data_IF_241187578628
#
_entry.id   IF_241187578628
#
_cell.length_a   1.000
_cell.length_b   1.000
_cell.length_c   1.000
_cell.angle_alpha   90.00
_cell.angle_beta   90.00
_cell.angle_gamma   90.00
#
_symmetry.space_group_name_H-M   'P 1'
#
loop_
_entity.id
_entity.type
_entity.pdbx_description
1 polymer ?
#
# COMPACT_ATOMS: atom_id res chain seq x y z
N UNK A 1 -22.26 59.71 41.53
CA UNK A 1 -21.42 59.97 43.09
C UNK A 1 -20.18 59.14 42.81
N UNK A 2 -19.33 59.30 41.81
CA UNK A 2 -18.34 60.21 42.31
C UNK A 2 -17.21 60.73 43.20
N UNK A 3 -16.23 61.18 42.68
CA UNK A 3 -14.61 61.62 43.35
C UNK A 3 -14.05 59.89 43.38
N UNK A 4 -13.12 59.64 43.27
CA UNK A 4 -11.34 60.40 42.50
C UNK A 4 -10.23 60.41 43.59
N UNK A 5 -9.20 59.79 43.55
CA UNK A 5 -8.05 60.70 43.15
C UNK A 5 -7.11 59.63 43.16
N UNK A 6 -6.15 59.59 41.66
CA UNK A 6 -4.80 59.91 41.56
C UNK A 6 -3.51 59.62 42.61
N UNK A 7 -2.28 59.18 42.48
CA UNK A 7 -1.84 59.17 41.17
C UNK A 7 -0.53 59.42 41.22
N UNK A 8 0.72 58.46 41.74
CA UNK A 8 2.41 58.59 41.29
C UNK A 8 2.57 57.07 40.77
N UNK A 9 3.21 57.41 39.50
CA UNK A 9 3.92 57.87 38.68
C UNK A 9 5.65 57.99 39.02
N UNK A 10 6.42 56.92 38.42
CA UNK A 10 7.42 57.16 37.51
C UNK A 10 8.06 55.65 36.83
N UNK A 11 8.29 56.40 35.32
CA UNK A 11 9.49 55.78 34.54
C UNK A 11 10.71 56.96 35.25
N UNK A 12 11.89 56.14 34.41
CA UNK A 12 12.17 55.85 32.74
C UNK A 12 12.96 54.55 32.88
N UNK A 13 13.74 53.97 31.48
CA UNK A 13 14.21 54.52 30.71
C UNK A 13 14.14 53.61 29.30
N UNK A 14 14.53 53.79 28.26
CA UNK A 14 14.56 53.34 27.35
C UNK A 14 15.83 52.24 26.86
N UNK A 15 15.59 51.10 25.95
CA UNK A 15 16.70 51.17 25.12
C UNK A 15 16.28 50.74 23.62
N UNK A 16 16.80 50.43 22.59
CA UNK A 16 16.40 50.87 21.11
C UNK A 16 17.65 49.98 20.31
N UNK A 17 16.90 49.46 19.25
CA UNK A 17 18.29 49.41 17.80
C UNK A 17 18.66 47.59 18.11
N UNK A 18 18.99 46.86 17.08
CA UNK A 18 18.82 47.07 15.71
C UNK A 18 18.37 45.57 15.12
N UNK A 19 17.69 45.65 13.75
CA UNK A 19 17.79 44.80 12.84
C UNK A 19 19.11 44.68 12.01
N UNK A 20 19.52 43.93 11.98
CA UNK A 20 20.47 43.71 10.20
C UNK A 20 20.37 42.80 9.58
N UNK A 21 20.53 42.46 8.41
CA UNK A 21 20.04 41.48 7.50
C UNK A 21 21.03 42.29 6.28
N UNK A 22 21.73 42.39 5.49
CA UNK A 22 22.32 41.28 4.40
C UNK A 22 23.64 40.44 4.28
N UNK A 23 24.14 39.96 3.36
CA UNK A 23 24.97 38.71 3.02
C UNK A 23 26.24 38.62 2.46
N UNK A 24 27.24 37.68 2.82
CA UNK A 24 27.95 37.67 1.53
C UNK A 24 28.12 36.00 1.29
N UNK A 25 28.41 35.66 0.17
CA UNK A 25 29.23 34.50 -0.28
C UNK A 25 30.12 33.90 0.15
N UNK A 26 30.54 32.34 0.12
CA UNK A 26 31.81 31.61 0.08
C UNK A 26 31.59 30.49 -0.85
N UNK A 27 32.34 30.00 -1.84
CA UNK A 27 32.56 29.32 -2.72
C UNK A 27 33.36 28.17 -2.84
N UNK A 28 33.55 27.23 -3.71
CA UNK A 28 34.46 26.12 -3.99
C UNK A 28 35.76 25.84 -2.90
N UNK A 29 35.72 24.52 -2.51
CA UNK A 29 36.81 23.93 -2.49
C UNK A 29 36.97 22.63 -2.73
N UNK A 30 37.43 21.61 -3.45
CA UNK A 30 37.42 20.31 -3.85
C UNK A 30 38.08 19.56 -2.92
N UNK A 31 38.28 17.94 -2.73
CA UNK A 31 39.57 17.27 -3.08
C UNK A 31 38.97 15.59 -3.11
N UNK A 32 39.87 14.53 -3.16
CA UNK A 32 39.34 13.29 -3.08
C UNK A 32 40.43 12.79 -2.81
N UNK A 33 40.70 11.25 -2.28
CA UNK A 33 39.23 10.16 -2.63
C UNK A 33 38.48 9.65 -1.87
N UNK A 34 38.65 8.23 -1.26
CA UNK A 34 39.56 6.99 -1.84
C UNK A 34 37.80 6.01 -2.02
N UNK A 35 38.26 4.81 -2.35
CA UNK A 35 37.49 3.74 -2.90
C UNK A 35 37.07 2.78 -0.84
N UNK A 36 36.02 2.53 -1.10
CA UNK A 36 35.75 1.01 -0.59
C UNK A 36 34.18 -0.09 -1.90
N UNK A 37 34.72 -0.64 -2.28
CA UNK A 37 33.65 -1.58 -3.03
C UNK A 37 33.19 -2.75 -2.92
N UNK A 38 32.09 -2.89 -2.50
CA UNK A 38 31.30 -4.52 -2.30
C UNK A 38 30.51 -4.67 -2.25
N UNK A 39 29.93 -4.79 -3.54
CA UNK A 39 28.76 -5.90 -4.38
C UNK A 39 27.46 -6.08 -3.98
N UNK A 40 26.19 -5.44 -4.49
CA UNK A 40 25.24 -5.47 -4.12
C UNK A 40 24.20 -5.73 -5.56
N UNK A 41 24.95 -5.99 -6.91
CA UNK A 41 24.44 -5.57 -8.31
C UNK A 41 23.40 -6.00 -8.34
N UNK A 42 22.24 -5.32 -8.70
CA UNK A 42 20.65 -5.58 -9.31
C UNK A 42 20.62 -5.04 -10.85
N UNK A 43 19.97 -6.44 -11.65
CA UNK A 43 20.31 -6.38 -12.90
C UNK A 43 19.38 -5.91 -14.12
N UNK A 44 20.14 -4.55 -13.98
CA UNK A 44 19.16 -3.53 -15.27
C UNK A 44 19.20 -3.62 -16.72
N UNK A 45 17.99 -4.71 -16.76
CA UNK A 45 17.91 -4.75 -18.13
C UNK A 45 17.22 -3.41 -19.00
N UNK A 46 17.55 -2.84 -20.01
CA UNK A 46 17.24 -1.86 -20.87
C UNK A 46 17.80 -2.63 -22.10
N UNK A 47 16.45 -3.34 -22.65
CA UNK A 47 16.22 -3.93 -23.71
C UNK A 47 16.53 -2.79 -24.90
N UNK A 48 16.87 -2.46 -25.95
CA UNK A 48 16.99 -1.49 -27.11
C UNK A 48 15.55 -1.87 -27.94
N UNK A 49 15.48 -0.37 -28.52
CA UNK A 49 14.14 -0.52 -29.10
C UNK A 49 14.00 -1.43 -30.52
N UNK A 50 12.51 -1.83 -30.74
CA UNK A 50 12.04 -2.68 -32.25
C UNK A 50 11.01 -1.04 -32.50
N UNK A 51 10.80 -0.34 -33.94
CA UNK A 51 9.95 0.37 -33.78
C UNK A 51 8.41 0.00 -34.10
N UNK A 52 7.76 0.61 -32.98
CA UNK A 52 6.28 1.24 -33.00
C UNK A 52 6.44 2.57 -32.17
N UNK A 53 5.97 3.43 -32.58
CA UNK A 53 5.38 4.88 -31.90
C UNK A 53 4.09 4.09 -31.04
N UNK A 54 4.32 4.76 -29.68
CA UNK A 54 3.50 4.34 -28.46
C UNK A 54 3.87 5.62 -27.45
N UNK A 55 3.28 6.62 -27.19
CA UNK A 55 3.72 7.48 -25.70
C UNK A 55 3.09 6.81 -24.63
N UNK A 56 2.02 5.93 -24.39
CA UNK A 56 1.54 4.80 -23.52
C UNK A 56 3.05 4.09 -23.21
N UNK A 57 4.29 4.16 -23.80
CA UNK A 57 5.28 2.91 -23.25
C UNK A 57 6.16 3.62 -21.96
N UNK A 58 5.52 5.26 -21.97
CA UNK A 58 6.56 5.92 -21.06
C UNK A 58 5.88 5.75 -19.87
N UNK A 59 4.92 4.93 -19.72
CA UNK A 59 3.93 4.88 -18.31
C UNK A 59 4.61 3.89 -17.43
N UNK A 60 5.83 3.89 -17.03
CA UNK A 60 6.38 2.86 -15.92
C UNK A 60 5.80 2.09 -15.44
N UNK A 61 5.35 0.56 -16.04
CA UNK A 61 4.70 -0.25 -15.69
C UNK A 61 6.50 -1.29 -15.22
N UNK A 62 6.77 -1.06 -14.50
CA UNK A 62 7.34 -1.67 -13.47
C UNK A 62 6.65 -2.85 -12.54
N UNK A 63 6.94 -3.94 -12.69
CA UNK A 63 6.69 -4.55 -12.14
C UNK A 63 6.73 -4.27 -10.34
N UNK A 64 7.10 -3.60 -9.86
CA UNK A 64 7.10 -3.18 -8.22
C UNK A 64 7.29 -5.03 -7.35
N UNK A 65 5.98 -5.32 -7.66
CA UNK A 65 5.69 -6.99 -7.25
C UNK A 65 6.96 -7.64 -7.75
N UNK A 66 7.78 -8.62 -6.79
CA UNK A 66 9.13 -9.44 -7.44
C UNK A 66 8.57 -10.82 -7.10
N UNK A 67 7.30 -11.08 -6.22
CA UNK A 67 6.72 -12.04 -6.09
C UNK A 67 7.53 -13.00 -4.84
N UNK A 68 9.05 -12.65 -4.51
CA UNK A 68 10.22 -13.61 -3.34
C UNK A 68 8.80 -13.86 -1.97
N UNK A 69 9.07 -15.01 -1.93
CA UNK A 69 8.30 -15.11 -0.47
C UNK A 69 8.89 -14.26 0.50
N UNK A 70 8.10 -13.63 1.20
CA UNK A 70 8.33 -13.21 2.45
C UNK A 70 6.87 -13.14 3.55
N UNK A 71 7.74 -13.24 4.64
CA UNK A 71 6.17 -13.86 5.51
C UNK A 71 6.14 -13.21 7.02
N UNK A 72 7.17 -12.10 6.85
CA UNK A 72 7.77 -11.29 7.68
C UNK A 72 6.86 -9.80 7.60
N UNK A 73 5.78 -9.80 8.39
CA UNK A 73 4.84 -8.71 7.90
C UNK A 73 4.91 -8.02 9.11
N UNK A 74 5.66 -6.53 8.88
CA UNK A 74 6.27 -5.23 9.81
C UNK A 74 5.65 -4.37 8.78
N UNK A 75 4.68 -3.82 9.42
CA UNK A 75 4.15 -2.82 8.78
C UNK A 75 4.47 -1.59 9.60
N UNK A 76 5.20 -0.37 9.05
CA UNK A 76 5.02 0.63 9.83
C UNK A 76 4.18 2.14 9.22
N UNK A 77 3.47 2.71 10.31
CA UNK A 77 2.62 3.83 9.74
C UNK A 77 3.02 5.17 10.11
N UNK A 78 2.94 6.03 8.96
CA UNK A 78 3.74 7.27 9.55
C UNK A 78 2.54 8.46 8.99
N UNK A 79 2.00 9.27 9.69
CA UNK A 79 1.60 10.46 8.72
C UNK A 79 2.25 11.16 8.12
N UNK A 80 2.58 11.30 6.27
CA UNK A 80 3.39 11.95 5.89
C UNK A 80 2.41 13.51 5.80
N UNK A 81 1.35 13.77 5.69
CA UNK A 81 0.59 15.03 5.80
C UNK A 81 -1.04 15.20 6.60
N UNK A 82 -0.88 16.48 6.82
CA UNK A 82 -2.36 16.70 7.48
C UNK A 82 -3.08 17.93 7.05
N UNK A 83 -4.06 17.54 6.52
CA UNK A 83 -4.50 19.23 5.24
C UNK A 83 -5.52 19.41 5.39
N UNK A 84 -6.17 20.71 5.64
CA UNK A 84 -7.41 21.04 5.99
C UNK A 84 -8.49 21.40 4.84
N UNK A 85 -8.89 19.75 4.61
CA UNK A 85 -10.07 19.91 3.40
C UNK A 85 -11.04 20.83 3.60
N UNK A 86 -11.76 21.86 2.69
CA UNK A 86 -13.43 22.60 2.74
C UNK A 86 -13.96 21.28 1.44
N UNK A 87 -15.24 20.60 2.21
CA UNK A 87 -16.18 20.73 1.69
C UNK A 87 -17.67 21.48 1.72
N UNK A 88 -17.77 22.55 0.72
CA UNK A 88 -19.06 23.13 0.74
C UNK A 88 -19.81 23.70 2.06
N UNK A 89 -20.08 22.79 2.88
CA UNK A 89 -20.48 23.42 4.43
C UNK A 89 -19.61 23.06 5.66
N UNK A 90 -19.04 22.02 5.65
CA UNK A 90 -17.81 21.69 6.47
C UNK A 90 -16.59 21.45 5.97
N UNK A 91 -15.37 21.51 6.47
CA UNK A 91 -14.21 21.38 7.10
C UNK A 91 -13.84 20.18 8.22
N UNK A 92 -12.61 19.57 7.66
CA UNK A 92 -11.99 18.45 8.40
C UNK A 92 -10.45 18.40 7.78
N UNK A 93 -9.79 17.94 8.63
CA UNK A 93 -8.38 17.40 8.73
C UNK A 93 -8.57 15.73 7.66
N UNK A 94 -7.64 15.91 6.45
CA UNK A 94 -6.92 14.94 5.87
C UNK A 94 -5.96 14.75 6.55
N UNK A 95 -5.34 13.07 6.87
CA UNK A 95 -4.15 12.56 7.46
C UNK A 95 -3.92 11.62 6.14
N UNK A 96 -3.05 12.23 5.60
CA UNK A 96 -2.21 10.88 4.46
C UNK A 96 -1.09 10.00 5.36
N UNK A 97 -1.42 8.53 5.83
CA UNK A 97 -0.89 7.74 6.03
C UNK A 97 0.30 7.22 4.99
N UNK A 98 1.28 7.43 5.47
CA UNK A 98 2.14 6.35 4.78
C UNK A 98 2.17 4.70 5.16
N UNK A 99 2.30 4.01 4.40
CA UNK A 99 2.04 2.74 4.79
C UNK A 99 3.75 1.95 4.10
N UNK A 100 4.70 1.73 5.08
CA UNK A 100 6.00 0.96 4.75
C UNK A 100 6.60 -0.23 5.19
N UNK A 101 7.16 -1.16 4.84
CA UNK A 101 8.19 -2.43 5.28
C UNK A 101 9.29 -1.37 5.75
N UNK A 102 9.88 -2.72 7.26
CA UNK A 102 11.19 -2.00 7.57
C UNK A 102 11.91 -2.05 6.72
N UNK A 103 11.95 -2.58 5.33
CA UNK A 103 12.80 -3.39 4.33
C UNK A 103 13.06 -2.45 3.10
N UNK A 104 14.04 -1.09 3.44
CA UNK A 104 14.15 -0.34 2.45
C UNK A 104 13.48 0.07 1.35
N UNK A 105 12.07 -0.16 2.08
CA UNK A 105 11.20 0.19 0.54
C UNK A 105 10.98 1.31 -0.39
N UNK A 106 10.86 1.18 -1.67
CA UNK A 106 11.28 2.21 -2.45
C UNK A 106 10.17 2.34 -2.61
N UNK A 107 8.61 2.28 -2.84
CA UNK A 107 7.42 2.62 -3.10
C UNK A 107 6.51 3.35 -1.72
N UNK A 108 6.20 4.57 -2.37
CA UNK A 108 5.09 5.26 -1.75
C UNK A 108 4.28 4.79 -1.44
N UNK A 109 3.47 4.00 -0.34
CA UNK A 109 1.87 3.55 -0.47
C UNK A 109 1.02 4.12 1.08
N UNK A 110 0.46 4.89 0.11
CA UNK A 110 -0.62 6.09 1.01
C UNK A 110 -1.71 5.73 1.26
N UNK A 111 -2.68 5.79 2.05
CA UNK A 111 -4.04 5.77 2.40
C UNK A 111 -4.73 7.37 2.63
N UNK A 112 -5.58 8.28 2.37
CA UNK A 112 -5.94 9.14 3.37
C UNK A 112 -7.25 9.12 4.03
N UNK A 113 -6.86 9.42 4.96
CA UNK A 113 -8.24 9.21 6.24
C UNK A 113 -8.33 10.36 7.06
N UNK A 114 -9.56 10.95 7.23
CA UNK A 114 -9.74 11.88 8.17
C UNK A 114 -10.77 11.12 9.48
N UNK A 115 -10.29 11.70 10.61
CA UNK A 115 -10.82 11.50 12.40
C UNK A 115 -11.70 10.54 12.69
N UNK A 116 -12.68 10.81 11.67
CA UNK A 116 -13.85 9.94 11.57
C UNK A 116 -14.03 8.61 11.64
N UNK A 117 -13.12 8.42 10.58
CA UNK A 117 -13.05 7.16 10.37
C UNK A 117 -12.24 5.88 10.80
N UNK A 118 -11.39 6.79 11.63
CA UNK A 118 -10.66 5.94 12.61
C UNK A 118 -11.59 5.97 13.91
N UNK A 119 -12.46 6.61 13.94
CA UNK A 119 -13.67 7.03 15.25
C UNK A 119 -14.32 5.40 14.91
N UNK A 120 -14.79 5.42 13.90
CA UNK A 120 -15.59 4.23 13.10
C UNK A 120 -14.78 2.84 13.32
N UNK A 121 -13.57 2.76 12.62
CA UNK A 121 -12.80 1.61 13.37
C UNK A 121 -12.61 1.43 14.55
N UNK A 122 -12.78 2.27 15.69
CA UNK A 122 -12.26 1.93 17.06
C UNK A 122 -13.71 1.33 17.56
N UNK A 123 -14.44 2.42 17.30
CA UNK A 123 -15.82 1.87 17.91
C UNK A 123 -16.42 0.62 17.06
N UNK A 124 -16.14 0.04 16.29
CA UNK A 124 -16.22 -1.51 15.68
C UNK A 124 -15.63 -2.37 16.22
N UNK A 125 -14.37 -2.10 16.07
CA UNK A 125 -13.60 -2.89 17.02
C UNK A 125 -13.94 -2.99 18.30
N UNK A 126 -13.71 -2.71 19.45
CA UNK A 126 -14.34 -2.27 20.44
C UNK A 126 -15.48 -2.89 20.95
N UNK A 127 -16.08 -2.97 19.74
CA UNK A 127 -17.68 -3.75 19.70
C UNK A 127 -17.25 -5.59 19.34
N UNK A 128 -16.41 -5.72 19.05
CA UNK A 128 -15.86 -7.20 18.25
C UNK A 128 -14.93 -7.65 18.68
N UNK A 129 -13.95 -6.82 19.81
CA UNK A 129 -12.96 -7.81 20.07
C UNK A 129 -12.66 -6.40 21.59
N UNK A 130 -13.77 -6.52 22.04
CA UNK A 130 -13.53 -5.46 23.78
C UNK A 130 -12.01 -6.13 24.14
N UNK A 131 -11.80 -7.60 24.89
CA UNK A 131 -10.46 -7.94 25.24
C UNK A 131 -9.54 -7.29 25.19
N UNK A 132 -9.21 -7.83 23.53
CA UNK A 132 -7.84 -7.28 22.95
C UNK A 132 -7.93 -5.52 22.78
N UNK A 133 -9.06 -4.91 22.52
CA UNK A 133 -8.73 -3.59 22.60
C UNK A 133 -8.65 -2.70 23.97
N UNK A 134 -8.97 -3.14 25.38
CA UNK A 134 -8.89 -2.68 26.51
C UNK A 134 -7.31 -1.86 26.71
N UNK A 135 -6.31 -2.54 26.28
CA UNK A 135 -5.32 -1.19 26.49
C UNK A 135 -4.57 -0.58 25.21
N UNK A 136 -5.65 -0.75 24.47
CA UNK A 136 -5.19 0.27 23.17
C UNK A 136 -5.83 1.54 23.30
N UNK A 137 -5.16 2.44 23.04
CA UNK A 137 -5.26 3.68 23.65
C UNK A 137 -5.52 4.51 22.10
N UNK A 138 -7.13 5.60 21.89
CA UNK A 138 -7.36 6.18 21.06
C UNK A 138 -7.67 7.74 21.43
N UNK A 139 -7.15 8.74 20.09
CA UNK A 139 -7.32 9.94 20.74
C UNK A 139 -8.50 10.36 20.99
N UNK A 140 -8.79 11.57 21.70
CA UNK A 140 -10.57 11.96 22.17
C UNK A 140 -11.28 12.87 20.86
N UNK A 141 -11.91 12.43 20.60
CA UNK A 141 -12.54 13.86 19.89
C UNK A 141 -12.87 15.13 20.82
N UNK A 142 -12.36 16.01 19.57
CA UNK A 142 -12.01 17.85 20.10
C UNK A 142 -13.70 18.42 19.25
N UNK A 143 -13.84 19.35 20.06
CA UNK A 143 -14.88 19.83 19.77
C UNK A 143 -14.25 21.67 19.20
N UNK A 144 -13.53 21.87 19.88
CA UNK A 144 -13.40 23.47 19.48
C UNK A 144 -11.63 23.57 19.33
N UNK A 145 -11.04 23.81 18.03
CA UNK A 145 -9.26 24.33 17.72
C UNK A 145 -8.96 22.56 17.47
N UNK A 146 -9.68 21.87 16.37
CA UNK A 146 -9.34 20.95 15.87
C UNK A 146 -8.49 20.93 14.61
N UNK A 147 -8.66 22.01 14.76
CA UNK A 147 -7.54 22.88 12.98
C UNK A 147 -6.47 23.08 13.68
N UNK A 148 -5.59 23.66 15.02
CA UNK A 148 -4.68 23.82 15.94
C UNK A 148 -3.68 22.86 15.29
N UNK A 149 -2.78 23.01 14.90
CA UNK A 149 -1.59 22.57 14.61
C UNK A 149 -1.01 21.38 15.63
N UNK A 150 -1.29 22.41 16.68
CA UNK A 150 -1.13 21.25 17.81
C UNK A 150 -1.53 19.75 17.84
N UNK A 151 -2.89 20.40 17.93
CA UNK A 151 -4.30 19.27 18.15
C UNK A 151 -3.87 18.21 16.67
N UNK A 152 -3.51 18.78 15.47
CA UNK A 152 -3.16 18.14 14.31
C UNK A 152 -1.98 16.71 14.62
N UNK A 153 -0.47 17.68 15.15
CA UNK A 153 0.42 16.97 15.45
C UNK A 153 0.14 15.78 16.62
N UNK A 154 -0.52 16.25 17.11
CA UNK A 154 -1.19 15.65 18.42
C UNK A 154 -1.84 13.86 18.06
N UNK A 155 -2.49 14.23 16.94
CA UNK A 155 -3.44 13.32 16.56
C UNK A 155 -2.75 12.67 15.57
N UNK A 156 -1.69 13.29 14.56
CA UNK A 156 -1.21 12.23 13.62
C UNK A 156 -0.47 11.01 14.44
N UNK A 157 0.55 11.50 15.70
CA UNK A 157 1.83 10.63 16.26
C UNK A 157 0.47 9.67 17.14
N UNK A 158 -0.53 10.06 17.22
CA UNK A 158 -1.71 9.11 18.11
C UNK A 158 -2.21 8.27 16.68
N UNK A 159 -2.27 8.39 15.82
CA UNK A 159 -2.62 7.63 14.74
C UNK A 159 -1.72 6.27 14.43
N UNK A 160 -0.58 6.90 14.06
CA UNK A 160 0.71 6.11 14.29
C UNK A 160 0.52 5.01 15.21
N UNK A 161 0.62 5.46 16.27
CA UNK A 161 0.57 4.40 17.39
C UNK A 161 -0.31 3.90 17.67
N UNK A 162 -1.37 4.18 17.24
CA UNK A 162 -2.85 3.67 17.46
C UNK A 162 -2.91 2.09 16.29
N UNK A 163 -2.51 2.71 14.79
CA UNK A 163 -2.34 1.89 14.07
C UNK A 163 -1.49 0.61 14.25
N UNK A 164 -0.17 0.88 14.79
CA UNK A 164 1.07 0.10 15.38
C UNK A 164 0.16 -1.13 16.40
N UNK A 165 -0.27 -0.60 17.35
CA UNK A 165 -0.93 -1.04 18.53
C UNK A 165 -2.11 -2.20 17.63
N UNK A 166 -2.80 -2.07 16.96
CA UNK A 166 -3.83 -2.52 16.35
C UNK A 166 -3.53 -3.72 15.29
N UNK A 167 -2.00 -3.00 14.57
CA UNK A 167 -1.65 -4.28 13.41
C UNK A 167 -0.56 -5.36 14.56
N UNK A 168 -0.15 -5.28 15.57
CA UNK A 168 0.74 -6.05 16.67
C UNK A 168 -0.48 -6.87 17.28
N UNK A 169 -2.16 -7.30 17.04
CA UNK A 169 -3.26 -8.01 17.65
C UNK A 169 -3.25 -9.00 16.26
N UNK A 170 -3.14 -9.53 16.23
CA UNK A 170 -2.77 -10.99 15.43
C UNK A 170 -4.88 -11.16 14.69
N UNK A 171 -5.52 -11.10 15.46
CA UNK A 171 -6.89 -10.94 15.17
C UNK A 171 -7.37 -9.94 14.81
N UNK A 172 -6.91 -8.75 15.10
CA UNK A 172 -7.60 -7.56 14.40
C UNK A 172 -6.32 -7.23 12.98
N UNK A 173 -5.36 -7.34 13.07
CA UNK A 173 -4.56 -7.99 11.46
C UNK A 173 -5.23 -8.10 10.27
N UNK A 174 -5.93 -9.69 10.53
CA UNK A 174 -6.42 -10.28 9.69
C UNK A 174 -8.26 -9.87 9.42
N UNK A 175 -8.81 -9.20 10.63
CA UNK A 175 -10.15 -8.97 10.41
C UNK A 175 -11.03 -7.87 9.45
N UNK A 176 -11.84 -8.50 9.19
CA UNK A 176 -12.25 -7.48 7.36
C UNK A 176 -12.62 -6.06 7.89
N UNK A 177 -12.46 -5.66 9.35
CA UNK A 177 -12.96 -4.17 9.81
C UNK A 177 -11.59 -3.16 9.58
N UNK A 178 -10.36 -4.02 10.02
CA UNK A 178 -9.49 -3.58 9.42
C UNK A 178 -8.71 -3.34 7.92
N UNK A 179 -9.16 -4.45 7.32
CA UNK A 179 -8.65 -4.20 5.83
C UNK A 179 -9.80 -3.26 5.48
N UNK A 180 -10.88 -2.95 5.79
CA UNK A 180 -11.88 -1.89 5.73
C UNK A 180 -11.35 -0.65 5.76
N UNK A 181 -10.93 -0.39 6.56
CA UNK A 181 -9.59 0.68 6.95
C UNK A 181 -9.04 1.10 6.26
N UNK A 182 -8.03 0.19 5.21
CA UNK A 182 -7.03 0.44 4.25
C UNK A 182 -7.96 0.59 2.89
N UNK A 183 -8.52 -0.68 2.39
CA UNK A 183 -8.35 -0.88 1.08
C UNK A 183 -10.00 -1.36 0.79
N UNK A 184 -10.74 -2.01 1.51
CA UNK A 184 -12.10 -2.80 1.15
C UNK A 184 -13.17 -2.38 -0.13
N UNK A 185 -13.31 -0.96 -0.01
CA UNK A 185 -14.24 -0.09 -1.12
C UNK A 185 -13.31 -0.64 -2.40
N UNK A 186 -11.85 0.00 -2.45
CA UNK A 186 -11.39 -0.49 -3.40
C UNK A 186 -11.42 -2.28 -3.98
N UNK A 187 -11.05 -2.82 -3.23
CA UNK A 187 -10.76 -3.96 -3.41
C UNK A 187 -12.28 -4.84 -3.75
N UNK A 188 -13.40 -4.01 -3.35
CA UNK A 188 -14.94 -4.53 -3.80
C UNK A 188 -15.22 -4.12 -4.73
N UNK A 189 -14.69 -2.91 -5.24
CA UNK A 189 -15.02 -2.09 -6.52
C UNK A 189 -14.37 -2.53 -7.68
N UNK A 190 -13.23 -3.13 -7.40
CA UNK A 190 -11.87 -4.00 -8.05
C UNK A 190 -12.44 -5.31 -8.94
N UNK A 191 -12.78 -5.91 -8.00
CA UNK A 191 -13.73 -7.15 -8.03
C UNK A 191 -15.09 -7.31 -8.68
N UNK A 192 -15.55 -6.36 -8.18
CA UNK A 192 -16.85 -5.70 -9.26
C UNK A 192 -16.60 -5.55 -10.08
N UNK A 193 -15.70 -4.33 -11.40
CA UNK A 193 -15.37 -3.93 -12.36
C UNK A 193 -15.28 -5.45 -13.25
N UNK A 194 -14.12 -6.36 -12.48
CA UNK A 194 -13.98 -7.92 -13.05
C UNK A 194 -15.05 -8.70 -13.06
N UNK A 195 -15.98 -8.53 -12.13
CA UNK A 195 -17.35 -8.96 -12.75
C UNK A 195 -18.25 -8.88 -13.76
N UNK A 196 -17.65 -7.77 -14.19
CA UNK A 196 -18.90 -6.49 -15.00
C UNK A 196 -17.67 -6.64 -16.54
N UNK A 197 -16.52 -7.16 -16.55
CA UNK A 197 -15.65 -7.19 -17.33
C UNK A 197 -15.15 -6.13 -17.91
N UNK A 198 -15.30 -4.80 -17.08
CA UNK A 198 -14.45 -3.70 -16.88
C UNK A 198 -12.66 -3.82 -16.77
N UNK A 199 -12.20 -4.53 -17.04
CA UNK A 199 -11.02 -4.81 -17.15
C UNK A 199 -10.07 -3.41 -16.68
N UNK A 200 -9.87 -2.58 -17.49
CA UNK A 200 -9.39 -1.51 -17.53
C UNK A 200 -9.50 -0.69 -15.63
N UNK A 201 -11.01 -1.28 -15.75
CA UNK A 201 -11.23 -0.09 -14.17
C UNK A 201 -10.62 -0.80 -12.81
N UNK A 202 -11.13 -2.70 -13.01
CA UNK A 202 -10.66 -3.48 -12.09
C UNK A 202 -9.12 -3.20 -11.73
N UNK A 203 -8.37 -3.25 -12.65
CA UNK A 203 -6.79 -3.14 -13.07
C UNK A 203 -6.16 -1.83 -11.83
N UNK A 204 -7.14 -0.67 -12.00
CA UNK A 204 -6.96 0.67 -11.66
C UNK A 204 -6.82 0.44 -9.98
N UNK A 205 -8.02 -0.13 -9.64
CA UNK A 205 -8.22 -0.59 -8.04
C UNK A 205 -7.32 -1.40 -7.41
N UNK A 206 -7.00 -2.43 -8.44
CA UNK A 206 -6.60 -3.69 -7.73
C UNK A 206 -4.91 -3.40 -7.73
N UNK A 207 -4.48 -2.36 -8.62
CA UNK A 207 -3.08 -2.31 -8.63
C UNK A 207 -3.04 -1.46 -7.33
N UNK A 208 -3.97 -0.20 -6.99
CA UNK A 208 -3.88 0.28 -5.98
C UNK A 208 -3.64 -0.09 -4.30
N UNK A 209 -4.42 -1.82 -4.76
CA UNK A 209 -4.68 -2.21 -3.57
C UNK A 209 -3.07 -3.46 -3.51
N UNK A 210 -2.66 -3.68 -4.06
CA UNK A 210 -1.41 -4.72 -4.52
C UNK A 210 -0.38 -4.52 -3.52
N UNK A 211 0.21 -3.25 -3.39
CA UNK A 211 1.34 -2.61 -2.68
C UNK A 211 1.33 -2.72 -1.02
N UNK A 212 -0.34 -1.64 -1.23
CA UNK A 212 -0.67 -1.72 0.15
C UNK A 212 -1.18 -3.14 1.23
N UNK A 213 -1.84 -4.12 0.57
CA UNK A 213 -1.66 -5.65 1.10
C UNK A 213 -0.41 -6.20 1.10
N UNK A 214 0.65 -6.07 0.10
CA UNK A 214 1.88 -6.81 0.33
C UNK A 214 2.75 -6.46 1.54
N UNK A 215 2.40 -5.43 2.22
CA UNK A 215 3.26 -4.53 3.16
C UNK A 215 2.49 -4.50 4.61
N UNK A 216 0.68 -4.80 4.02
CA UNK A 216 0.29 -5.07 5.39
C UNK A 216 0.66 -6.77 5.58
N UNK A 217 0.41 -7.35 4.81
CA UNK A 217 -0.08 -8.92 4.63
C UNK A 217 1.68 -9.84 4.70
N UNK A 218 2.32 -9.45 3.69
CA UNK A 218 3.41 -10.56 2.84
C UNK A 218 2.82 -11.05 1.63
N UNK A 219 3.51 -11.84 0.85
CA UNK A 219 3.59 -11.59 0.02
C UNK A 219 2.73 -13.30 -0.66
N UNK A 220 3.03 -14.45 0.51
CA UNK A 220 2.01 -15.69 0.49
C UNK A 220 0.82 -15.52 1.06
N UNK A 221 0.48 -14.24 1.62
CA UNK A 221 -0.83 -13.94 2.24
C UNK A 221 -2.12 -14.50 0.87
N UNK A 222 -3.03 -15.40 1.08
CA UNK A 222 -4.28 -15.41 0.07
C UNK A 222 -5.33 -14.03 -0.46
N UNK A 223 -4.96 -13.14 0.40
CA UNK A 223 -5.19 -11.24 -0.25
C UNK A 223 -4.19 -11.18 -1.24
N UNK A 224 -3.04 -11.03 -1.24
CA UNK A 224 -2.14 -10.49 -2.36
C UNK A 224 -2.09 -11.70 -3.64
N UNK A 225 -2.19 -12.82 -3.32
CA UNK A 225 -2.44 -13.98 -4.39
C UNK A 225 -3.62 -13.77 -5.14
N UNK A 226 -4.46 -13.59 -4.41
CA UNK A 226 -6.11 -13.10 -5.25
C UNK A 226 -5.76 -11.56 -5.93
N UNK A 227 -5.44 -10.79 -5.64
CA UNK A 227 -5.71 -9.82 -6.47
C UNK A 227 -4.42 -9.92 -7.30
N UNK A 228 -3.06 -10.63 -7.15
CA UNK A 228 -2.56 -10.98 -8.57
C UNK A 228 -3.42 -11.55 -9.55
N UNK A 229 -3.81 -12.82 -9.02
CA UNK A 229 -4.90 -13.98 -10.01
C UNK A 229 -6.05 -12.57 -10.89
N UNK A 230 -6.13 -11.65 -10.18
CA UNK A 230 -7.15 -11.03 -10.78
C UNK A 230 -6.69 -9.99 -11.71
N UNK A 231 -5.79 -10.05 -11.47
CA UNK A 231 -4.34 -8.28 -12.26
C UNK A 231 -4.38 -9.67 -13.51
N UNK A 232 -3.68 -10.71 -13.79
CA UNK A 232 -3.80 -11.79 -14.53
C UNK A 232 -4.97 -11.60 -15.48
N UNK A 233 -5.83 -12.35 -14.60
CA UNK A 233 -7.22 -12.52 -15.83
C UNK A 233 -7.71 -10.82 -16.91
N UNK A 234 -7.58 -9.92 -16.12
CA UNK A 234 -7.69 -8.30 -16.64
C UNK A 234 -6.51 -7.94 -17.84
N UNK A 235 -5.08 -8.21 -17.17
CA UNK A 235 -4.21 -8.20 -18.65
C UNK A 235 -4.41 -8.61 -19.53
N UNK A 236 -4.44 -10.12 -19.16
CA UNK A 236 -4.96 -10.89 -20.43
C UNK A 236 -6.40 -10.53 -21.18
N UNK A 237 -7.20 -10.05 -20.96
CA UNK A 237 -8.71 -9.23 -21.09
C UNK A 237 -8.16 -8.51 -21.89
N UNK A 238 -7.55 -7.66 -21.92
CA UNK A 238 -7.47 -6.44 -22.47
C UNK A 238 -5.56 -6.83 -23.71
N UNK A 239 -5.58 -7.76 -23.94
CA UNK A 239 -4.45 -8.03 -24.41
C UNK A 239 -2.67 -7.87 -24.38
N UNK A 240 -3.15 -7.58 -22.72
CA UNK A 240 -1.41 -7.01 -22.57
C UNK A 240 -0.47 -8.00 -21.82
N UNK A 241 -0.90 -9.08 -22.92
CA UNK A 241 -0.01 -10.62 -22.58
C UNK A 241 1.56 -10.51 -21.29
N UNK A 242 1.88 -9.76 -22.23
CA UNK A 242 3.27 -9.41 -21.15
C UNK A 242 3.81 -9.18 -19.84
N UNK A 243 2.75 -8.36 -19.52
CA UNK A 243 2.40 -7.38 -18.03
C UNK A 243 1.36 -9.13 -17.52
N UNK A 244 0.59 -9.45 -18.53
CA UNK A 244 -0.38 -11.02 -17.52
C UNK A 244 0.59 -11.58 -17.14
N UNK A 245 1.70 -12.20 -18.18
CA UNK A 245 2.60 -12.95 -18.18
C UNK A 245 3.91 -12.84 -16.75
N UNK A 246 4.53 -11.53 -16.69
CA UNK A 246 4.25 -11.54 -15.24
C UNK A 246 4.27 -11.35 -14.11
N UNK A 247 2.72 -10.92 -14.08
CA UNK A 247 2.29 -10.77 -12.77
C UNK A 247 2.07 -12.58 -12.50
N UNK A 248 1.07 -13.23 -13.83
CA UNK A 248 1.30 -15.08 -13.67
C UNK A 248 2.56 -15.47 -12.69
N UNK A 249 3.90 -15.17 -13.42
CA UNK A 249 5.07 -15.36 -12.79
C UNK A 249 5.44 -15.40 -11.04
N UNK A 250 4.75 -13.92 -10.92
CA UNK A 250 4.96 -13.35 -9.30
C UNK A 250 3.71 -14.04 -8.74
N UNK A 251 2.89 -14.27 -8.98
CA UNK A 251 1.85 -15.25 -8.72
C UNK A 251 2.31 -16.76 -8.18
N UNK A 252 2.57 -17.41 -9.07
CA UNK A 252 3.49 -18.77 -8.70
C UNK A 252 4.42 -18.93 -7.99
N UNK A 253 5.03 -17.53 -7.57
CA UNK A 253 6.02 -17.53 -6.95
C UNK A 253 5.85 -17.60 -5.29
N UNK A 254 4.55 -16.83 -5.16
CA UNK A 254 3.55 -16.96 -3.95
C UNK A 254 3.18 -17.57 -3.01
N UNK A 255 2.95 -19.06 -3.49
CA UNK A 255 2.81 -20.24 -3.04
C UNK A 255 3.96 -20.74 -2.66
N UNK A 256 3.49 -21.75 -1.79
CA UNK A 256 4.48 -22.96 -1.63
C UNK A 256 4.54 -24.28 -2.49
N UNK A 257 5.82 -24.66 -2.65
CA UNK A 257 6.11 -25.17 -4.02
C UNK A 257 5.22 -27.05 -3.38
N UNK A 258 5.00 -26.98 -2.37
CA UNK A 258 4.08 -28.24 -1.98
C UNK A 258 2.49 -28.06 -1.27
N UNK A 259 2.17 -27.00 -1.71
CA UNK A 259 0.24 -27.09 -1.31
C UNK A 259 -0.16 -27.43 -2.67
N UNK A 260 -1.29 -28.04 -2.60
CA UNK A 260 -2.26 -28.53 -3.74
C UNK A 260 -3.05 -27.34 -3.85
N UNK A 261 -3.38 -25.97 -3.55
CA UNK A 261 -4.14 -25.32 -3.80
C UNK A 261 -4.49 -25.12 -5.37
N UNK A 262 -5.63 -25.18 -5.75
CA UNK A 262 -6.59 -25.12 -6.60
C UNK A 262 -6.45 -23.99 -7.79
N UNK A 263 -5.65 -22.50 -6.78
CA UNK A 263 -5.60 -21.38 -7.39
C UNK A 263 -4.21 -21.71 -7.80
N UNK A 264 -3.13 -22.19 -6.81
CA UNK A 264 -1.88 -22.01 -7.67
C UNK A 264 -1.43 -22.91 -8.57
N UNK A 265 -2.43 -24.09 -9.41
CA UNK A 265 -2.35 -25.37 -10.57
C UNK A 265 -2.92 -24.07 -11.45
N UNK A 266 -4.42 -23.44 -11.44
CA UNK A 266 -4.95 -22.44 -11.94
C UNK A 266 -3.93 -21.56 -12.90
N UNK A 267 -3.64 -20.89 -11.64
CA UNK A 267 -2.60 -19.61 -12.07
C UNK A 267 -0.96 -20.14 -12.82
N UNK A 268 -0.53 -21.65 -12.09
CA UNK A 268 0.65 -22.40 -13.12
C UNK A 268 0.32 -22.38 -14.35
N UNK A 269 -0.69 -23.33 -14.59
CA UNK A 269 -1.36 -23.34 -15.99
C UNK A 269 -1.49 -22.08 -16.72
N UNK A 270 -1.76 -21.10 -16.06
CA UNK A 270 -2.09 -20.08 -16.85
C UNK A 270 -0.90 -19.52 -16.92
N UNK A 271 0.05 -19.32 -16.15
CA UNK A 271 1.43 -18.94 -16.42
C UNK A 271 2.66 -19.11 -17.72
N UNK A 272 2.36 -20.93 -18.11
CA UNK A 272 3.11 -21.70 -19.24
C UNK A 272 1.80 -20.81 -20.10
N UNK A 273 0.32 -21.37 -20.19
CA UNK A 273 -0.13 -20.44 -21.31
C UNK A 273 0.45 -19.47 -22.02
N UNK A 274 0.49 -18.47 -21.12
CA UNK A 274 1.31 -17.55 -21.35
C UNK A 274 2.68 -17.21 -21.72
N UNK A 275 3.10 -17.65 -21.55
CA UNK A 275 4.76 -18.22 -21.73
C UNK A 275 5.07 -18.62 -23.27
N UNK A 276 4.06 -19.69 -23.51
CA UNK A 276 3.77 -20.47 -24.67
C UNK A 276 3.47 -19.40 -25.91
N UNK A 277 2.49 -18.50 -25.46
CA UNK A 277 1.90 -17.17 -26.48
C UNK A 277 3.37 -16.51 -27.07
N UNK A 278 3.80 -16.05 -25.79
CA UNK A 278 4.87 -15.10 -26.06
C UNK A 278 6.29 -16.18 -26.00
N UNK A 279 6.17 -16.73 -26.74
CA UNK A 279 7.45 -17.40 -27.32
C UNK A 279 8.84 -17.52 -26.05
N UNK A 280 8.33 -17.53 -24.64
CA UNK A 280 9.17 -17.71 -23.51
C UNK A 280 9.69 -19.06 -23.47
N UNK A 281 10.89 -18.91 -22.32
CA UNK A 281 10.85 -20.28 -21.54
C UNK A 281 10.14 -20.51 -20.53
N UNK A 282 9.73 -22.08 -20.34
CA UNK A 282 8.28 -22.68 -19.47
C UNK A 282 9.51 -23.94 -18.71
N UNK A 283 10.20 -24.22 -18.94
CA UNK A 283 10.87 -25.55 -18.57
C UNK A 283 10.30 -25.18 -16.87
N UNK A 284 10.79 -24.49 -16.18
CA UNK A 284 10.53 -24.57 -14.47
C UNK A 284 9.42 -24.45 -14.15
N UNK A 285 8.62 -23.58 -14.87
CA UNK A 285 7.05 -23.85 -14.77
C UNK A 285 6.19 -25.39 -14.78
N UNK A 286 6.98 -25.51 -16.24
CA UNK A 286 6.29 -27.39 -16.28
C UNK A 286 6.84 -28.06 -15.58
N UNK A 287 8.18 -28.18 -14.68
CA UNK A 287 8.80 -28.83 -13.80
C UNK A 287 7.71 -29.11 -12.31
N UNK A 288 7.23 -27.83 -12.44
CA UNK A 288 6.84 -27.24 -11.15
C UNK A 288 5.13 -28.57 -11.12
N UNK A 289 4.98 -28.62 -12.58
CA UNK A 289 3.15 -28.96 -12.69
C UNK A 289 3.52 -30.35 -13.08
N UNK A 290 4.52 -30.74 -13.45
CA UNK A 290 5.00 -32.56 -13.13
C UNK A 290 4.57 -32.50 -11.72
N UNK A 291 5.84 -31.73 -10.72
CA UNK A 291 5.32 -32.25 -9.24
C UNK A 291 4.12 -32.13 -8.99
N UNK A 292 3.09 -31.27 -9.33
CA UNK A 292 1.99 -31.78 -9.17
C UNK A 292 1.23 -32.63 -9.38
N UNK A 293 0.88 -32.96 -10.57
CA UNK A 293 0.57 -34.21 -11.07
C UNK A 293 1.27 -35.21 -10.38
N UNK A 294 2.38 -35.82 -10.47
CA UNK A 294 2.83 -36.53 -9.61
C UNK A 294 2.58 -36.96 -7.66
N UNK A 295 1.75 -35.88 -7.25
CA UNK A 295 0.86 -35.99 -6.11
C UNK A 295 -0.73 -36.21 -6.27
N UNK A 296 -1.01 -36.67 -7.72
CA UNK A 296 -2.48 -37.49 -7.92
C UNK A 296 -3.04 -36.35 -7.96
N UNK A 297 -3.48 -35.27 -8.14
CA UNK A 297 -4.09 -34.27 -8.59
C UNK A 297 -4.07 -33.95 -9.87
N UNK A 298 -5.67 -34.36 -10.07
CA UNK A 298 -5.77 -34.24 -11.37
C UNK A 298 -6.27 -32.81 -11.75
N UNK A 299 -5.38 -32.57 -12.67
CA UNK A 299 -5.21 -30.90 -13.05
C UNK A 299 -6.70 -30.90 -14.36
N UNK A 300 -6.94 -31.74 -14.89
CA UNK A 300 -7.97 -31.57 -15.69
C UNK A 300 -9.48 -31.09 -15.34
N UNK A 301 -9.37 -31.30 -14.08
CA UNK A 301 -10.80 -31.22 -13.09
C UNK A 301 -10.92 -29.93 -12.74
N UNK A 302 -9.49 -28.97 -12.91
CA UNK A 302 -9.33 -27.49 -12.20
C UNK A 302 -10.03 -26.61 -13.15
N UNK A 303 -10.79 -25.66 -12.65
CA UNK A 303 -11.33 -24.44 -13.60
C UNK A 303 -10.43 -23.22 -13.65
N UNK A 304 -11.12 -22.69 -14.65
CA UNK A 304 -9.98 -21.82 -15.23
C UNK A 304 -9.70 -20.35 -14.36
N UNK A 305 -8.29 -20.05 -14.35
CA UNK A 305 -8.28 -18.62 -13.50
C UNK A 305 -9.28 -17.61 -13.39
N UNK A 306 -9.78 -17.53 -14.66
CA UNK A 306 -10.78 -16.35 -14.63
C UNK A 306 -12.22 -16.40 -13.70
N UNK A 307 -12.46 -18.34 -13.60
CA UNK A 307 -13.63 -18.22 -12.98
C UNK A 307 -13.44 -18.45 -11.62
N UNK A 308 -12.69 -19.15 -10.90
CA UNK A 308 -11.78 -18.46 -9.55
C UNK A 308 -12.00 -17.00 -8.55
N UNK A 309 -11.53 -16.94 -9.94
CA UNK A 309 -11.16 -14.86 -9.64
C UNK A 309 -12.82 -14.80 -9.63
N UNK A 310 -13.66 -14.72 -10.64
CA UNK A 310 -15.24 -13.99 -10.54
C UNK A 310 -15.81 -14.65 -9.24
N UNK A 311 -15.77 -16.02 -8.59
CA UNK A 311 -16.16 -16.64 -7.59
C UNK A 311 -16.22 -16.16 -6.40
N UNK A 312 -14.37 -15.67 -6.28
CA UNK A 312 -14.40 -14.65 -5.05
C UNK A 312 -14.75 -13.48 -4.88
N UNK A 313 -15.26 -12.89 -5.94
CA UNK A 313 -15.87 -11.64 -6.15
C UNK A 313 -17.20 -11.71 -4.88
N UNK A 314 -17.97 -12.77 -5.10
CA UNK A 314 -19.17 -12.86 -4.07
C UNK A 314 -18.93 -13.05 -2.72
N UNK A 315 -17.63 -13.59 -1.85
CA UNK A 315 -17.22 -13.60 -1.02
C UNK A 315 -16.47 -12.48 0.15
N UNK A 316 -16.28 -11.56 -0.73
CA UNK A 316 -15.56 -10.22 0.13
C UNK A 316 -16.36 -8.82 0.25
#
# INVERSE_FOLDING_TARGET
MSFLKKLSSRRPERFLDSVDIDPQELDLADDQDEFIDEFAGTLNLTLPDDDVNNEDIRASHILRFNGRRNTGCNAVFEVMSADIVKENRSSYVLYTIQISSHTGDIDISCIERRFSDFEKLNTVLRKRFPDQMEMVAFPRKVLVGNFRQATIATRSRAFEQYLSHLYAIYQIRYCRDFLEFFLLDFLRDGYKHLQQERHQDAIKNLEYCLPITEKLYGNTNSTVINILCALVVCYQSIERLRIAQKYSEAAVLCFDEDDGDETYIAVLVQAIRLSWELGKDKQDLELKLQKVKNKNIDVETIPELKLICKQRCQSM
#
